data_IF_345425772931
#
_entry.id   IF_345425772931
#
_cell.length_a   1.000
_cell.length_b   1.000
_cell.length_c   1.000
_cell.angle_alpha   90.00
_cell.angle_beta   90.00
_cell.angle_gamma   90.00
#
_symmetry.space_group_name_H-M   'P 1'
#
loop_
_entity.id
_entity.type
_entity.pdbx_description
1 polymer ?
#
# COMPACT_ATOMS: atom_id res chain seq x y z
N UNK A 1 -35.00 35.47 -0.42
CA UNK A 1 -34.54 34.96 -0.08
C UNK A 1 -33.48 33.93 -1.08
N UNK A 2 -33.89 33.63 -2.38
CA UNK A 2 -32.92 32.86 -3.23
C UNK A 2 -31.12 33.17 -3.47
N UNK A 3 -31.09 34.65 -3.02
CA UNK A 3 -29.68 34.74 -3.00
C UNK A 3 -29.12 33.98 -1.25
N UNK A 4 -29.59 34.13 -0.54
CA UNK A 4 -29.54 33.56 1.07
C UNK A 4 -29.19 31.47 0.69
N UNK A 5 -30.33 31.46 0.09
CA UNK A 5 -29.73 30.18 -0.20
C UNK A 5 -28.81 30.00 -1.00
N UNK A 6 -28.23 30.52 -2.17
CA UNK A 6 -26.95 30.16 -3.05
C UNK A 6 -26.07 30.36 -2.06
N UNK A 7 -26.08 31.48 -1.04
CA UNK A 7 -24.78 31.56 -0.50
C UNK A 7 -24.79 30.21 0.92
N UNK A 8 -25.86 30.14 1.34
CA UNK A 8 -26.09 28.49 2.07
C UNK A 8 -25.33 27.65 1.23
N UNK A 9 -25.97 27.08 0.10
CA UNK A 9 -25.47 25.91 -0.81
C UNK A 9 -23.44 26.27 -1.32
N UNK A 10 -23.37 27.57 -1.71
CA UNK A 10 -21.81 27.69 -1.94
C UNK A 10 -21.11 27.52 -0.17
N UNK A 11 -21.29 27.84 0.98
CA UNK A 11 -21.00 27.61 1.92
C UNK A 11 -20.66 26.40 2.61
N UNK A 12 -21.52 25.32 2.26
CA UNK A 12 -21.77 24.03 2.47
C UNK A 12 -20.92 23.17 1.07
N UNK A 13 -20.94 23.77 0.39
CA UNK A 13 -20.03 22.98 -0.92
C UNK A 13 -18.82 23.36 -0.55
N UNK A 14 -18.24 24.87 -0.70
CA UNK A 14 -16.80 25.04 0.05
C UNK A 14 -16.44 24.21 1.37
N UNK A 15 -17.47 24.45 2.52
CA UNK A 15 -17.03 23.38 3.89
C UNK A 15 -16.55 22.49 3.26
N UNK A 16 -17.30 21.18 2.79
CA UNK A 16 -17.14 20.12 2.17
C UNK A 16 -16.10 19.50 1.48
N UNK A 17 -15.45 20.43 0.63
CA UNK A 17 -14.50 20.45 -0.37
C UNK A 17 -13.22 20.36 0.65
N UNK A 18 -13.45 21.73 1.34
CA UNK A 18 -12.18 21.49 2.45
C UNK A 18 -11.53 20.87 3.19
N UNK A 19 -12.59 20.10 3.99
CA UNK A 19 -12.72 19.45 4.59
C UNK A 19 -12.37 17.68 4.18
N UNK A 20 -12.81 17.67 2.57
CA UNK A 20 -11.93 16.53 1.92
C UNK A 20 -10.79 16.55 1.73
N UNK A 21 -10.44 17.78 1.25
CA UNK A 21 -8.45 17.91 1.46
C UNK A 21 -7.70 17.62 2.42
N UNK A 22 -8.11 18.80 3.65
CA UNK A 22 -7.69 18.39 5.14
C UNK A 22 -7.62 17.19 5.34
N UNK A 23 -9.02 16.47 5.07
CA UNK A 23 -9.17 14.75 5.86
C UNK A 23 -7.75 13.79 4.87
N UNK A 24 -7.43 14.25 3.73
CA UNK A 24 -6.78 13.57 2.90
C UNK A 24 -4.79 13.97 2.92
N UNK A 25 -4.99 14.99 3.71
CA UNK A 25 -3.49 15.44 3.83
C UNK A 25 -3.21 14.98 5.40
N UNK A 26 -4.39 14.88 6.43
CA UNK A 26 -3.73 14.25 7.86
C UNK A 26 -3.90 12.76 7.63
N UNK A 27 -4.61 11.98 6.80
CA UNK A 27 -4.53 11.13 6.58
C UNK A 27 -3.27 10.31 5.96
N UNK A 28 -3.03 10.98 4.73
CA UNK A 28 -1.23 10.91 4.34
C UNK A 28 0.17 10.91 5.27
N UNK A 29 -0.25 12.07 6.03
CA UNK A 29 0.94 12.76 7.46
C UNK A 29 1.07 11.07 8.12
N UNK A 30 0.03 11.05 8.75
CA UNK A 30 -0.27 9.93 9.76
C UNK A 30 0.05 8.28 9.54
N UNK A 31 -0.56 7.90 7.96
CA UNK A 31 -0.66 6.76 7.27
C UNK A 31 1.08 6.34 6.89
N UNK A 32 1.42 7.50 6.09
CA UNK A 32 2.69 7.43 6.11
C UNK A 32 4.04 7.19 7.30
N UNK A 33 3.75 7.43 7.93
CA UNK A 33 4.70 6.94 9.69
C UNK A 33 4.62 6.13 9.84
N UNK A 34 3.10 5.75 10.28
CA UNK A 34 2.51 4.04 10.50
C UNK A 34 3.36 3.43 9.35
N UNK A 35 3.17 3.23 7.84
CA UNK A 35 3.68 2.20 6.93
C UNK A 35 5.36 2.45 6.88
N UNK A 36 6.03 3.47 7.37
CA UNK A 36 7.14 3.79 7.29
C UNK A 36 7.66 2.76 7.71
N UNK A 37 7.31 2.49 9.13
CA UNK A 37 8.03 2.05 10.67
C UNK A 37 7.73 0.42 10.27
N UNK A 38 6.77 -0.03 9.43
CA UNK A 38 6.74 -1.46 8.88
C UNK A 38 7.24 -1.80 7.57
N UNK A 39 7.25 -0.56 6.71
CA UNK A 39 7.99 -1.40 5.27
C UNK A 39 9.27 -0.97 5.55
N UNK A 40 10.28 -0.22 6.36
CA UNK A 40 11.35 0.33 6.34
C UNK A 40 11.84 0.35 8.04
N UNK A 41 11.78 -1.23 8.52
CA UNK A 41 12.19 -1.49 9.73
C UNK A 41 13.67 -1.22 10.01
N UNK A 42 14.77 -0.83 8.81
CA UNK A 42 16.29 -0.25 9.40
C UNK A 42 16.25 0.89 9.31
N UNK A 43 15.01 1.82 8.86
CA UNK A 43 14.71 3.29 8.93
C UNK A 43 14.99 4.03 7.56
N UNK A 44 15.92 5.41 7.94
CA UNK A 44 15.46 6.11 6.61
C UNK A 44 16.67 5.65 5.86
N UNK A 45 18.09 5.16 5.57
CA UNK A 45 18.93 4.52 5.42
C UNK A 45 18.08 2.85 4.13
N UNK A 46 17.00 2.61 4.56
CA UNK A 46 16.11 1.48 4.33
C UNK A 46 15.59 2.42 2.66
N UNK A 47 14.42 2.91 3.58
CA UNK A 47 14.00 4.11 2.57
C UNK A 47 14.65 4.65 1.43
N UNK A 48 15.99 5.53 1.76
CA UNK A 48 16.49 5.96 0.31
C UNK A 48 17.30 4.77 -0.48
N UNK A 49 17.92 3.58 0.19
CA UNK A 49 17.91 2.69 -0.55
C UNK A 49 16.81 2.75 -1.56
N UNK A 50 15.63 2.63 -1.03
CA UNK A 50 14.63 1.79 -1.99
C UNK A 50 14.28 3.04 -3.06
N UNK A 51 14.29 4.30 -2.84
CA UNK A 51 13.96 5.65 -3.15
C UNK A 51 15.20 5.87 -4.23
N UNK A 52 16.47 5.68 -4.23
CA UNK A 52 17.29 4.94 -5.30
C UNK A 52 16.90 4.09 -6.37
N UNK A 53 16.78 3.23 -6.20
CA UNK A 53 16.83 2.39 -6.66
C UNK A 53 15.07 2.50 -7.67
N UNK A 54 13.87 3.02 -6.61
CA UNK A 54 12.85 3.26 -7.30
C UNK A 54 13.10 4.43 -8.64
N UNK A 55 14.09 5.19 -8.85
CA UNK A 55 14.54 6.30 -9.29
C UNK A 55 15.17 5.96 -10.54
N UNK A 56 16.12 4.82 -10.56
CA UNK A 56 16.32 3.96 -11.80
C UNK A 56 15.80 3.02 -12.19
N UNK A 57 14.70 2.42 -11.66
CA UNK A 57 13.81 2.02 -12.95
C UNK A 57 12.68 3.35 -13.28
N UNK A 58 12.36 4.53 -12.90
CA UNK A 58 11.62 5.09 -13.58
C UNK A 58 11.93 6.06 -14.35
N UNK A 59 13.84 6.09 -14.64
CA UNK A 59 14.85 6.96 -15.18
C UNK A 59 14.57 8.44 -15.03
N UNK A 60 14.58 8.67 -13.11
CA UNK A 60 14.77 9.59 -12.52
C UNK A 60 13.79 11.27 -12.76
N UNK A 61 12.44 10.00 -13.71
CA UNK A 61 10.98 10.81 -14.13
C UNK A 61 10.02 11.47 -13.02
N UNK A 62 10.43 11.02 -11.91
CA UNK A 62 9.89 11.14 -10.53
C UNK A 62 10.47 11.52 -9.32
N UNK A 63 9.72 12.84 -8.75
CA UNK A 63 10.83 13.08 -7.07
C UNK A 63 10.18 12.02 -6.25
N UNK A 64 11.21 12.33 -5.15
CA UNK A 64 11.00 11.03 -4.33
C UNK A 64 9.99 11.44 -3.63
N UNK A 65 8.98 12.28 -3.35
CA UNK A 65 7.87 12.25 -2.91
C UNK A 65 6.74 11.25 -3.46
N UNK A 66 6.72 11.53 -4.59
CA UNK A 66 5.83 10.73 -5.56
C UNK A 66 6.19 9.57 -5.71
N UNK A 67 7.40 9.10 -5.34
CA UNK A 67 8.04 7.59 -5.34
C UNK A 67 7.75 7.11 -4.33
N UNK A 68 7.68 7.76 -3.16
CA UNK A 68 7.35 7.16 -1.74
C UNK A 68 5.67 7.06 -2.00
N UNK A 69 5.04 7.81 -2.09
CA UNK A 69 3.63 7.55 -2.60
C UNK A 69 3.12 6.66 -2.99
N UNK A 70 3.91 6.20 -4.48
CA UNK A 70 3.62 5.13 -5.07
C UNK A 70 3.93 3.37 -4.31
N UNK A 71 5.06 4.17 -3.38
CA UNK A 71 6.35 2.53 -2.60
C UNK A 71 4.92 2.09 -1.64
N UNK A 72 4.80 3.26 -1.03
CA UNK A 72 4.13 2.99 0.31
C UNK A 72 2.82 2.72 -0.15
N UNK A 73 1.72 3.12 -0.83
CA UNK A 73 0.10 2.29 -1.01
C UNK A 73 0.64 1.02 -1.89
N UNK A 74 1.59 0.56 -2.63
CA UNK A 74 1.39 -0.72 -3.48
C UNK A 74 1.91 -1.56 -2.37
N UNK A 75 3.50 -1.03 -1.62
CA UNK A 75 3.72 -2.03 -0.57
C UNK A 75 3.04 -2.43 0.24
N UNK A 76 2.31 -1.24 0.91
CA UNK A 76 1.19 -1.33 2.11
C UNK A 76 -0.30 -2.10 1.63
N UNK A 77 -0.51 -1.66 0.45
CA UNK A 77 -1.42 -3.20 0.46
C UNK A 77 -1.33 -4.63 0.37
N UNK A 78 -0.06 -4.70 0.12
CA UNK A 78 0.56 -6.19 0.28
C UNK A 78 0.53 -6.72 1.31
N UNK A 79 1.30 -5.54 2.22
CA UNK A 79 1.52 -6.15 3.32
C UNK A 79 0.58 -6.22 4.82
N UNK A 80 -0.25 -5.13 4.35
CA UNK A 80 -1.58 -5.26 5.64
C UNK A 80 -2.54 -5.76 5.01
N UNK A 81 -3.06 -6.81 6.25
CA UNK A 81 -4.48 -7.47 5.84
C UNK A 81 -5.64 -6.21 5.89
N UNK A 82 -6.20 -6.34 4.90
CA UNK A 82 -7.33 -5.06 4.47
C UNK A 82 -8.57 -5.70 5.49
N UNK A 83 -8.64 -7.25 5.65
CA UNK A 83 -9.47 -7.78 6.49
C UNK A 83 -9.48 -7.67 7.71
N UNK A 84 -8.13 -7.22 8.51
CA UNK A 84 -8.46 -6.63 9.65
C UNK A 84 -8.57 -5.61 10.35
N UNK A 85 -8.91 -5.24 11.86
CA UNK A 85 -8.87 -4.06 12.04
C UNK A 85 -7.17 -3.02 11.92
N UNK A 86 -7.50 -2.60 10.68
CA UNK A 86 -6.67 -1.07 10.16
C UNK A 86 -7.08 0.31 10.66
N UNK A 87 -6.27 0.81 11.61
CA UNK A 87 -6.21 2.54 11.25
C UNK A 87 -6.70 2.99 10.12
N UNK A 88 -7.73 3.99 10.49
CA UNK A 88 -8.83 5.05 9.43
C UNK A 88 -7.99 5.65 8.99
N UNK A 89 -7.02 6.01 9.37
CA UNK A 89 -6.03 6.99 8.09
C UNK A 89 -4.92 6.34 7.41
N UNK A 90 -5.01 5.02 7.78
CA UNK A 90 -4.39 3.70 7.19
C UNK A 90 -4.76 3.39 5.90
N UNK A 91 -6.34 2.99 6.00
CA UNK A 91 -7.10 2.73 5.08
C UNK A 91 -7.17 3.48 3.88
N UNK A 92 -7.82 4.72 4.96
CA UNK A 92 -8.24 5.64 4.01
C UNK A 92 -6.85 6.49 3.03
N UNK A 93 -5.58 6.27 3.35
CA UNK A 93 -4.84 6.50 2.73
C UNK A 93 -4.54 5.42 1.44
N UNK A 94 -4.54 4.32 1.98
CA UNK A 94 -4.19 2.78 1.18
C UNK A 94 -5.36 3.03 0.13
N UNK A 95 -6.63 3.43 0.01
CA UNK A 95 -7.44 3.09 -0.69
C UNK A 95 -7.55 4.57 -1.61
N UNK A 96 -7.05 5.50 -1.53
CA UNK A 96 -6.68 6.51 -2.51
C UNK A 96 -5.64 6.01 -3.84
N UNK A 97 -5.94 6.88 -4.56
CA UNK A 97 -4.94 6.53 -6.14
C UNK A 97 -3.65 7.25 -5.68
N UNK A 98 -2.36 6.25 -6.22
CA UNK A 98 -1.48 7.10 -6.16
C UNK A 98 -1.23 7.74 -7.14
N UNK A 99 -0.80 9.36 -6.45
CA UNK A 99 0.01 10.41 -7.30
C UNK A 99 0.19 10.31 -8.56
N UNK A 100 1.05 9.13 -8.97
CA UNK A 100 1.82 8.95 -10.12
C UNK A 100 1.45 7.43 -10.78
N UNK A 101 1.58 7.28 -11.99
CA UNK A 101 0.98 5.80 -12.53
C UNK A 101 2.30 5.43 -13.41
N UNK A 102 3.07 4.42 -12.82
CA UNK A 102 4.31 4.03 -13.59
C UNK A 102 3.45 2.97 -14.85
N UNK A 103 4.21 3.19 -15.91
CA UNK A 103 4.34 2.63 -16.65
C UNK A 103 4.48 0.90 -16.82
N UNK A 104 3.89 0.16 -17.67
CA UNK A 104 4.01 -1.11 -17.90
C UNK A 104 5.42 -1.73 -17.46
N UNK A 105 6.13 -1.32 -18.25
CA UNK A 105 7.66 -1.82 -17.69
C UNK A 105 8.17 -1.45 -16.79
N UNK A 106 7.87 -0.15 -16.18
CA UNK A 106 8.33 -0.03 -14.98
C UNK A 106 8.02 -0.56 -13.82
N UNK A 107 6.42 -0.84 -14.05
CA UNK A 107 5.68 -1.84 -12.65
C UNK A 107 5.98 -3.41 -13.18
N UNK A 108 6.73 -3.64 -13.96
CA UNK A 108 7.07 -4.82 -13.91
C UNK A 108 8.69 -5.19 -12.94
N UNK A 109 9.37 -4.01 -13.91
CA UNK A 109 10.90 -4.29 -13.13
C UNK A 109 10.09 -3.31 -11.27
N UNK A 110 9.18 -2.67 -10.96
CA UNK A 110 8.83 -2.73 -9.43
C UNK A 110 8.74 -3.87 -8.27
N UNK A 111 7.68 -4.57 -9.47
CA UNK A 111 7.16 -6.18 -8.78
C UNK A 111 8.50 -6.90 -8.44
N UNK A 112 9.34 -7.39 -9.51
CA UNK A 112 10.73 -8.00 -9.85
C UNK A 112 11.27 -7.16 -8.64
N UNK A 113 11.50 -6.17 -8.58
CA UNK A 113 12.92 -5.81 -7.37
C UNK A 113 12.10 -5.96 -6.22
N UNK A 114 10.77 -6.14 -6.03
CA UNK A 114 10.24 -5.65 -4.35
C UNK A 114 9.08 -6.83 -3.88
N UNK A 115 9.05 -7.58 -4.92
CA UNK A 115 8.01 -9.18 -4.43
C UNK A 115 8.67 -9.63 -3.24
N UNK A 116 9.57 -9.70 -2.38
CA UNK A 116 9.50 -10.04 -1.21
C UNK A 116 9.92 -8.85 -0.37
N UNK A 117 9.63 -8.02 -0.54
CA UNK A 117 9.72 -6.72 0.02
C UNK A 117 8.34 -6.39 1.03
N UNK A 118 9.01 -5.98 2.36
CA UNK A 118 9.99 -6.09 3.49
C UNK A 118 10.92 -7.55 3.65
N UNK A 119 12.00 -7.88 3.65
CA UNK A 119 12.65 -9.24 3.69
C UNK A 119 12.78 -9.85 4.78
N UNK A 120 12.57 -8.77 5.92
CA UNK A 120 12.10 -9.12 7.57
C UNK A 120 10.46 -9.17 7.81
N UNK A 121 10.01 -9.04 7.27
CA UNK A 121 8.42 -9.33 7.31
C UNK A 121 8.32 -10.65 7.19
N UNK A 122 8.76 -11.74 7.82
CA UNK A 122 8.30 -12.88 8.54
C UNK A 122 6.50 -12.65 8.74
N UNK A 123 5.52 -13.05 7.73
CA UNK A 123 4.51 -12.68 7.84
C UNK A 123 3.93 -12.69 8.73
N UNK A 124 3.30 -11.44 9.54
CA UNK A 124 2.49 -11.68 9.98
C UNK A 124 1.01 -12.06 9.43
N UNK A 125 1.13 -13.34 9.54
CA UNK A 125 0.15 -14.32 8.90
C UNK A 125 -0.48 -14.82 10.57
N UNK A 126 -2.02 -14.01 10.85
CA UNK A 126 -2.42 -14.21 12.21
C UNK A 126 -1.83 -15.46 12.17
N UNK A 127 -1.53 -15.83 13.73
CA UNK A 127 -1.84 -16.76 14.53
C UNK A 127 -3.08 -17.67 14.52
N UNK A 128 -3.62 -17.67 13.93
CA UNK A 128 -5.36 -18.14 13.64
C UNK A 128 -4.91 -19.56 12.43
N UNK A 129 -3.95 -19.81 11.40
CA UNK A 129 -3.93 -20.76 10.89
C UNK A 129 -2.60 -21.36 10.99
N UNK A 130 -2.21 -21.84 12.00
CA UNK A 130 -1.36 -22.96 12.80
C UNK A 130 -2.70 -24.25 12.48
N UNK A 131 -2.74 -24.50 11.42
CA UNK A 131 -3.32 -26.24 11.03
C UNK A 131 -3.68 -25.64 9.13
N UNK A 132 -2.79 -27.09 8.40
CA UNK A 132 -2.82 -26.97 7.55
C UNK A 132 -2.46 -26.16 6.67
N UNK A 133 -0.78 -26.72 6.12
CA UNK A 133 -0.26 -26.62 5.46
C UNK A 133 0.66 -28.13 5.28
N UNK A 134 0.13 -29.17 4.54
CA UNK A 134 0.89 -30.18 4.76
C UNK A 134 1.64 -29.57 3.28
N UNK A 135 2.74 -29.56 3.08
CA UNK A 135 3.31 -30.09 1.64
C UNK A 135 2.88 -30.95 0.57
N UNK A 136 2.97 -30.10 -0.38
CA UNK A 136 2.86 -30.57 -1.98
C UNK A 136 2.68 -29.42 -3.45
N UNK A 137 3.98 -29.04 -3.48
CA UNK A 137 4.60 -29.53 -4.71
C UNK A 137 4.64 -30.74 -4.61
N UNK A 138 3.17 -30.74 -6.33
CA UNK A 138 3.87 -31.44 -7.19
C UNK A 138 2.58 -31.80 -8.53
N UNK A 139 2.64 -31.36 -9.47
CA UNK A 139 1.32 -32.53 -10.40
C UNK A 139 2.03 -33.53 -10.72
N UNK A 140 1.02 -34.53 -10.35
CA UNK A 140 1.02 -36.01 -10.52
C UNK A 140 -0.32 -36.51 -9.99
N UNK A 141 -0.77 -37.30 -10.75
CA UNK A 141 -1.47 -37.89 -11.12
C UNK A 141 -1.32 -39.51 -10.27
N UNK A 142 -1.58 -39.77 -9.14
CA UNK A 142 -1.79 -41.20 -8.47
C UNK A 142 -2.96 -41.29 -8.07
N UNK A 143 -3.69 -42.47 -8.15
CA UNK A 143 -4.75 -42.61 -8.30
C UNK A 143 -4.31 -43.86 -6.87
N UNK A 144 -5.22 -43.93 -5.19
CA UNK A 144 -4.83 -44.50 -4.60
C UNK A 144 -5.46 -46.08 -4.44
N UNK A 145 -4.75 -47.03 -4.73
CA UNK A 145 -4.55 -48.21 -4.76
C UNK A 145 -5.37 -48.86 -3.08
N UNK A 146 -6.35 -49.32 -3.25
CA UNK A 146 -7.10 -50.07 -2.01
C UNK A 146 -6.11 -51.51 -1.61
N UNK A 147 -5.70 -51.46 -0.52
CA UNK A 147 -5.37 -52.77 0.51
C UNK A 147 -5.63 -52.22 1.83
N UNK A 148 -6.23 -52.87 2.57
CA UNK A 148 -6.73 -54.26 2.85
C UNK A 148 -8.34 -54.10 3.22
#
# INVERSE_FOLDING_TARGET
>A
MTTLLVILFALLGFGLWFWKKGLALLAEKNASKELEKILFPKGASEKEATLVSLQKITKDKYNNDLLLDYFLKIKGLQVINMYDPVNFWTRRFLMSPTKVKLNYFEQVKFYESFLNYPQSSARIISTASKEYITSESNGGFYKKQQLA
#
